data_IF_048391455542
#
_entry.id   IF_048391455542
#
_cell.length_a   1.000
_cell.length_b   1.000
_cell.length_c   1.000
_cell.angle_alpha   90.00
_cell.angle_beta   90.00
_cell.angle_gamma   90.00
#
_symmetry.space_group_name_H-M   'P 1'
#
loop_
_entity.id
_entity.type
_entity.pdbx_description
1 polymer ?
#
# COMPACT_ATOMS: atom_id res chain seq x y z
N UNK A 1 7.26 28.41 -30.91
CA UNK A 1 5.87 28.39 -29.98
C UNK A 1 4.90 27.05 -29.94
N UNK A 2 5.00 26.07 -31.25
CA UNK A 2 4.01 25.09 -31.01
C UNK A 2 4.96 24.21 -30.09
N UNK A 3 6.10 24.04 -30.36
CA UNK A 3 6.51 23.07 -29.61
C UNK A 3 6.73 22.99 -28.47
N UNK A 4 7.07 24.70 -27.78
CA UNK A 4 6.97 24.48 -25.96
C UNK A 4 5.43 24.14 -25.62
N UNK A 5 4.63 24.70 -26.29
CA UNK A 5 3.21 24.44 -26.09
C UNK A 5 3.33 22.95 -25.75
N UNK A 6 3.67 22.59 -26.61
CA UNK A 6 3.60 20.49 -27.17
C UNK A 6 3.97 20.24 -25.48
N UNK A 7 5.49 20.47 -25.50
CA UNK A 7 6.24 19.88 -24.25
C UNK A 7 5.46 20.22 -23.33
N UNK A 8 4.76 21.44 -22.81
CA UNK A 8 4.26 21.87 -21.41
C UNK A 8 3.22 20.65 -21.43
N UNK A 9 2.48 20.88 -22.52
CA UNK A 9 0.74 19.86 -22.21
C UNK A 9 1.40 18.14 -22.02
N UNK A 10 2.31 17.77 -22.78
CA UNK A 10 3.18 16.20 -22.19
C UNK A 10 3.42 16.40 -21.05
N UNK A 11 4.20 17.11 -20.64
CA UNK A 11 4.91 17.11 -19.50
C UNK A 11 3.45 17.40 -17.83
N UNK A 12 2.60 18.21 -18.34
CA UNK A 12 1.44 18.12 -17.56
C UNK A 12 0.70 16.68 -17.26
N UNK A 13 0.47 16.90 -18.32
CA UNK A 13 -0.20 15.40 -18.46
C UNK A 13 0.28 14.06 -17.88
N UNK A 14 1.40 14.20 -17.93
CA UNK A 14 2.43 12.83 -17.18
C UNK A 14 2.20 13.00 -15.78
N UNK A 15 2.62 14.19 -15.32
CA UNK A 15 3.01 14.56 -13.80
C UNK A 15 1.36 14.46 -13.55
N UNK A 16 0.30 14.08 -13.94
CA UNK A 16 -1.13 14.04 -13.48
C UNK A 16 -1.51 12.48 -13.77
N UNK A 17 -0.82 11.64 -14.42
CA UNK A 17 -0.99 10.54 -14.10
C UNK A 17 0.37 9.61 -13.71
N UNK A 18 1.23 10.28 -12.97
CA UNK A 18 2.19 9.80 -12.03
C UNK A 18 1.83 9.52 -10.88
N UNK A 19 0.80 10.44 -10.09
CA UNK A 19 0.30 10.11 -8.67
C UNK A 19 -0.75 9.39 -8.21
N UNK A 20 -0.64 8.02 -8.25
CA UNK A 20 -1.32 7.24 -7.38
C UNK A 20 -0.67 6.49 -6.31
N UNK A 21 -0.45 7.47 -5.45
CA UNK A 21 -0.15 7.06 -4.23
C UNK A 21 -1.02 7.36 -2.99
N UNK A 22 -1.34 6.60 -1.98
CA UNK A 22 -1.82 6.42 -0.98
C UNK A 22 -0.79 7.24 -0.18
N UNK A 23 -0.94 7.61 1.26
CA UNK A 23 -0.13 7.78 2.21
C UNK A 23 -0.72 6.89 3.37
N UNK A 24 0.83 6.21 3.78
CA UNK A 24 0.64 5.36 4.73
C UNK A 24 -0.20 4.82 5.97
N UNK A 25 -0.61 5.99 6.79
CA UNK A 25 -1.49 6.46 7.23
C UNK A 25 -3.15 6.31 7.26
N UNK A 26 -3.26 6.09 5.46
CA UNK A 26 -4.35 6.41 4.94
C UNK A 26 -4.93 5.16 4.68
N UNK A 27 -4.23 3.72 4.91
CA UNK A 27 -4.46 2.50 4.02
C UNK A 27 -5.67 1.83 5.64
N UNK A 28 -6.36 1.08 5.08
CA UNK A 28 -6.96 1.01 5.77
C UNK A 28 -6.50 -0.76 5.79
N UNK A 29 -7.06 -1.41 6.99
CA UNK A 29 -6.69 -3.01 7.46
C UNK A 29 -7.36 -3.96 6.40
N UNK A 30 -6.79 -4.78 5.87
CA UNK A 30 -6.88 -5.36 5.25
C UNK A 30 -8.07 -6.82 5.82
N UNK A 31 -9.69 -6.83 6.35
CA UNK A 31 -10.11 -7.83 6.83
C UNK A 31 -9.49 -9.12 6.51
N UNK A 32 -9.35 -10.28 7.54
CA UNK A 32 -9.03 -11.24 7.64
C UNK A 32 -10.03 -12.48 6.62
N UNK A 33 -10.07 -12.83 5.83
CA UNK A 33 -10.83 -13.77 5.27
C UNK A 33 -10.83 -14.89 5.86
N UNK A 34 -12.67 -15.62 5.94
CA UNK A 34 -13.17 -17.04 6.38
C UNK A 34 -11.98 -17.74 5.86
N UNK A 35 -11.42 -18.78 6.77
CA UNK A 35 -10.64 -19.88 5.90
C UNK A 35 -11.34 -21.04 5.55
N UNK A 36 -11.52 -21.07 3.90
CA UNK A 36 -12.15 -22.18 3.23
C UNK A 36 -11.07 -23.71 3.31
N UNK A 37 -9.81 -23.73 2.91
CA UNK A 37 -8.93 -24.64 2.61
C UNK A 37 -8.13 -25.26 4.29
N UNK A 38 -7.62 -26.07 4.20
CA UNK A 38 -6.73 -26.77 4.90
C UNK A 38 -5.53 -25.70 5.27
N UNK A 39 -4.87 -25.44 4.61
CA UNK A 39 -3.68 -23.82 4.35
C UNK A 39 -3.93 -22.94 5.18
N UNK A 40 -5.03 -22.47 5.00
CA UNK A 40 -5.83 -21.15 5.60
C UNK A 40 -6.22 -21.36 6.89
N UNK A 41 -6.78 -22.45 7.42
CA UNK A 41 -7.19 -22.95 8.58
C UNK A 41 -5.70 -22.94 9.38
N UNK A 42 -4.75 -23.56 8.81
CA UNK A 42 -3.66 -24.05 9.58
C UNK A 42 -2.80 -22.24 9.97
N UNK A 43 -2.51 -21.71 9.01
CA UNK A 43 -2.18 -20.00 8.91
C UNK A 43 -2.77 -19.20 9.77
N UNK A 44 -3.60 -19.52 10.09
CA UNK A 44 -4.57 -18.64 10.96
C UNK A 44 -4.40 -19.16 12.34
N UNK A 45 -4.76 -20.77 12.61
CA UNK A 45 -3.81 -21.36 13.54
C UNK A 45 -2.66 -21.29 14.41
N UNK A 46 -1.68 -21.53 13.44
CA UNK A 46 -0.28 -20.77 13.51
C UNK A 46 0.27 -19.75 13.27
N UNK A 47 -0.91 -18.15 13.22
CA UNK A 47 -0.04 -17.01 13.53
C UNK A 47 0.88 -16.63 14.65
N UNK A 48 2.30 -15.94 14.15
CA UNK A 48 2.65 -16.10 15.41
C UNK A 48 2.36 -14.85 15.96
N UNK A 49 3.00 -14.22 17.71
CA UNK A 49 2.61 -13.12 17.73
C UNK A 49 4.62 -12.52 17.95
N UNK A 50 3.97 -11.21 17.06
CA UNK A 50 4.95 -10.12 17.19
C UNK A 50 5.47 -9.57 18.38
N UNK A 51 6.73 -9.41 18.89
CA UNK A 51 7.08 -8.53 19.67
C UNK A 51 7.73 -7.69 19.55
N UNK A 52 7.40 -6.12 20.09
CA UNK A 52 8.02 -4.83 19.49
C UNK A 52 8.51 -4.26 20.24
N UNK A 53 9.61 -3.57 20.20
CA UNK A 53 10.42 -2.65 21.31
C UNK A 53 9.60 -1.18 20.87
N UNK A 54 9.71 -0.23 22.34
CA UNK A 54 8.95 0.88 22.35
C UNK A 54 10.03 1.98 20.93
N UNK A 55 10.91 0.96 20.48
CA UNK A 55 11.90 2.26 19.29
C UNK A 55 11.38 1.81 18.18
N UNK A 56 10.58 1.36 17.80
CA UNK A 56 10.40 0.41 16.57
C UNK A 56 9.15 1.79 16.61
N UNK A 57 9.15 2.73 15.45
CA UNK A 57 8.59 3.41 15.24
C UNK A 57 7.71 3.14 13.80
N UNK A 58 8.05 2.39 13.23
CA UNK A 58 7.81 1.89 12.12
C UNK A 58 6.77 0.21 12.64
N UNK A 59 5.65 0.47 12.78
CA UNK A 59 4.75 -1.14 13.20
C UNK A 59 4.25 -1.22 11.50
N UNK A 60 3.89 -2.28 11.70
CA UNK A 60 3.53 -3.10 10.28
C UNK A 60 2.24 -2.61 9.80
N UNK A 61 2.43 -1.25 8.92
CA UNK A 61 1.32 -0.89 8.75
C UNK A 61 0.73 -2.00 7.00
N UNK A 62 -0.68 -1.61 6.74
CA UNK A 62 -1.41 -2.73 6.21
C UNK A 62 -1.10 -2.65 4.79
#
# INVERSE_FOLDING_TARGET
MKLRAFATTLFAALIACASATVDHDKIEPIPQPEPVTISQKAAIKFKPQLYTSEIALCLFLP
#
